data_IF_699120013365
#
_entry.id   IF_699120013365
#
_cell.length_a   1.000
_cell.length_b   1.000
_cell.length_c   1.000
_cell.angle_alpha   90.00
_cell.angle_beta   90.00
_cell.angle_gamma   90.00
#
_symmetry.space_group_name_H-M   'P 1'
#
loop_
_entity.id
_entity.type
_entity.pdbx_description
1 polymer ?
#
# COMPACT_ATOMS: atom_id res chain seq x y z
N UNK A 1 -4.43 7.12 7.02
CA UNK A 1 -2.84 6.48 6.79
C UNK A 1 -1.91 6.66 7.58
N UNK A 2 -1.70 5.77 8.51
CA UNK A 2 -0.64 6.24 9.68
C UNK A 2 0.21 6.16 9.12
N UNK A 3 1.57 6.53 9.02
CA UNK A 3 2.99 6.69 8.02
C UNK A 3 3.35 4.69 8.38
N UNK A 4 3.16 4.41 9.65
CA UNK A 4 3.61 3.20 9.89
C UNK A 4 3.24 1.80 8.90
N UNK A 5 1.85 2.24 8.58
CA UNK A 5 0.89 1.05 8.05
C UNK A 5 1.38 1.24 6.48
N UNK A 6 1.64 2.29 5.90
CA UNK A 6 2.23 2.75 4.75
C UNK A 6 3.69 2.17 4.27
N UNK A 7 4.36 2.14 5.22
CA UNK A 7 5.88 1.48 5.45
C UNK A 7 5.92 0.05 5.39
N UNK A 8 4.53 -0.69 5.68
CA UNK A 8 4.37 -2.03 6.12
C UNK A 8 4.13 -2.57 5.04
N UNK A 9 2.83 -1.40 4.31
CA UNK A 9 2.37 -2.14 3.21
C UNK A 9 3.06 -2.14 1.75
N UNK A 10 4.42 -1.25 2.26
CA UNK A 10 4.98 -0.89 0.88
C UNK A 10 6.20 -2.19 0.62
N UNK A 11 6.76 -2.63 1.98
CA UNK A 11 7.53 -3.63 2.02
C UNK A 11 7.20 -5.12 2.75
N UNK A 12 5.59 -5.05 2.01
CA UNK A 12 5.10 -6.07 3.22
C UNK A 12 5.83 -7.25 2.11
N UNK A 13 6.41 -7.42 1.01
CA UNK A 13 6.74 -8.47 0.56
C UNK A 13 8.24 -8.51 0.89
N UNK A 14 8.91 -7.82 1.26
CA UNK A 14 10.47 -8.01 1.66
C UNK A 14 10.36 -8.25 3.26
N UNK A 15 9.39 -7.85 3.99
CA UNK A 15 9.18 -8.40 5.61
C UNK A 15 8.70 -10.06 5.39
N UNK A 16 7.87 -10.12 4.32
CA UNK A 16 7.10 -11.54 4.08
C UNK A 16 8.54 -12.39 3.93
N UNK A 17 9.32 -12.31 3.27
CA UNK A 17 10.31 -13.24 2.51
C UNK A 17 11.57 -13.21 3.47
N UNK A 18 11.78 -12.42 4.45
CA UNK A 18 13.07 -12.66 4.97
C UNK A 18 12.16 -13.59 6.17
N UNK A 19 11.15 -13.58 6.79
CA UNK A 19 10.81 -14.20 8.14
C UNK A 19 10.62 -15.68 7.37
N UNK A 20 10.00 -15.88 5.91
CA UNK A 20 10.39 -17.05 5.65
C UNK A 20 11.23 -18.03 5.34
N UNK A 21 12.20 -17.35 4.57
CA UNK A 21 13.31 -17.80 4.00
C UNK A 21 14.32 -18.10 4.80
N UNK A 22 14.42 -17.30 6.39
CA UNK A 22 15.10 -17.36 7.28
C UNK A 22 14.74 -18.45 8.71
N UNK A 23 14.10 -18.57 8.62
CA UNK A 23 12.96 -19.62 9.05
C UNK A 23 13.06 -20.89 8.90
N UNK A 24 13.22 -21.31 6.91
CA UNK A 24 13.70 -22.90 6.74
C UNK A 24 15.13 -22.71 6.21
N UNK A 25 15.64 -23.57 7.10
CA UNK A 25 17.20 -24.06 6.78
C UNK A 25 17.50 -24.58 5.25
N UNK A 26 15.92 -24.61 4.32
CA UNK A 26 16.71 -25.26 2.99
C UNK A 26 16.81 -24.15 1.95
N UNK A 27 16.19 -22.66 2.72
CA UNK A 27 16.54 -21.66 2.08
C UNK A 27 17.55 -20.69 2.49
N UNK A 28 18.12 -20.50 2.83
CA UNK A 28 19.40 -20.49 3.79
C UNK A 28 20.21 -19.40 2.45
N UNK A 29 20.02 -19.82 1.26
CA UNK A 29 21.06 -19.86 0.16
C UNK A 29 19.62 -18.35 -0.76
N UNK A 30 18.89 -18.53 -0.82
CA UNK A 30 17.92 -16.89 -0.82
C UNK A 30 17.46 -16.20 0.22
N UNK A 31 17.87 -16.50 1.56
CA UNK A 31 18.01 -15.46 2.60
C UNK A 31 19.35 -14.60 2.30
N UNK A 32 20.68 -15.73 1.91
CA UNK A 32 21.70 -14.48 2.09
C UNK A 32 21.79 -13.76 0.79
N UNK A 33 20.95 -14.25 -0.43
CA UNK A 33 20.68 -12.82 -1.34
C UNK A 33 20.06 -11.96 -1.05
N UNK A 34 18.51 -12.33 -0.59
CA UNK A 34 17.88 -10.83 -0.25
C UNK A 34 18.48 -10.03 0.48
N UNK A 35 19.19 -10.20 1.59
CA UNK A 35 20.06 -10.10 2.35
C UNK A 35 20.64 -8.51 1.80
N UNK A 36 21.75 -9.57 0.36
CA UNK A 36 22.58 -8.72 0.12
C UNK A 36 22.29 -7.94 -0.82
N UNK A 37 20.88 -8.29 -1.25
CA UNK A 37 20.45 -7.13 -2.17
C UNK A 37 19.71 -5.93 -1.46
N UNK A 38 19.40 -5.89 -0.61
CA UNK A 38 18.88 -5.00 0.45
C UNK A 38 20.40 -4.17 1.17
N UNK A 39 21.23 -4.46 1.23
CA UNK A 39 22.91 -4.00 1.27
C UNK A 39 23.34 -3.40 0.22
N UNK A 40 22.97 -3.72 -1.19
CA UNK A 40 23.53 -3.22 -2.17
C UNK A 40 22.29 -1.77 -2.90
N UNK A 41 20.97 -1.86 -1.99
CA UNK A 41 20.06 -0.55 -2.09
C UNK A 41 20.11 0.52 -0.84
N UNK A 42 21.26 0.24 -0.32
CA UNK A 42 21.81 1.34 1.16
C UNK A 42 21.22 0.72 2.48
N UNK A 43 20.53 -0.35 2.46
CA UNK A 43 19.94 -0.86 3.84
C UNK A 43 20.64 -2.06 4.58
N UNK A 44 21.92 -1.10 5.00
CA UNK A 44 22.82 -1.86 5.48
C UNK A 44 22.63 -1.98 7.05
N UNK A 45 22.01 -1.06 7.81
CA UNK A 45 21.92 -0.91 8.95
C UNK A 45 20.21 -1.73 9.60
N UNK A 46 19.30 -2.17 8.82
CA UNK A 46 18.49 -2.74 8.80
C UNK A 46 19.17 -4.66 8.36
N UNK A 47 19.45 -4.76 7.90
CA UNK A 47 20.12 -6.27 7.50
C UNK A 47 21.10 -6.73 8.82
N UNK A 48 21.89 -5.61 9.11
CA UNK A 48 22.97 -5.91 10.18
C UNK A 48 21.70 -6.02 11.56
N UNK A 49 20.56 -5.26 11.63
CA UNK A 49 19.74 -5.78 12.49
C UNK A 49 19.17 -6.94 12.39
N UNK A 50 18.53 -7.62 11.26
CA UNK A 50 17.98 -8.66 10.76
C UNK A 50 18.88 -9.42 11.02
N UNK A 51 20.39 -9.75 10.41
CA UNK A 51 20.72 -10.59 10.97
C UNK A 51 21.16 -10.89 12.57
N UNK A 52 21.12 -9.87 13.44
CA UNK A 52 21.07 -10.10 14.61
C UNK A 52 19.33 -10.45 15.17
N UNK A 53 18.33 -10.17 14.36
CA UNK A 53 16.92 -10.88 14.97
C UNK A 53 17.34 -12.28 14.54
N UNK A 54 17.81 -12.68 13.42
CA UNK A 54 17.97 -14.52 12.95
C UNK A 54 19.06 -15.06 13.62
N UNK A 55 19.96 -14.35 14.04
CA UNK A 55 20.75 -14.63 15.16
C UNK A 55 20.75 -15.07 16.71
N UNK A 56 18.81 -15.16 16.94
CA UNK A 56 18.28 -15.41 18.31
C UNK A 56 18.04 -13.86 18.90
N UNK A 57 18.59 -12.82 18.63
CA UNK A 57 18.13 -11.29 19.88
C UNK A 57 16.95 -11.60 19.60
N UNK A 58 16.17 -10.64 20.32
CA UNK A 58 14.91 -10.01 20.29
C UNK A 58 14.36 -8.85 21.39
N UNK A 59 15.53 -7.97 21.69
CA UNK A 59 15.67 -7.13 22.10
C UNK A 59 15.20 -5.63 21.44
N UNK A 60 14.46 -5.20 22.22
CA UNK A 60 13.69 -4.03 21.31
C UNK A 60 15.34 -2.92 20.87
N UNK A 61 16.90 -2.87 21.54
CA UNK A 61 17.81 -2.23 21.34
C UNK A 61 18.30 -2.79 20.09
N UNK A 62 18.00 -3.40 19.64
CA UNK A 62 18.40 -3.71 17.95
C UNK A 62 17.96 -2.72 17.07
N UNK A 63 16.66 -2.25 17.71
CA UNK A 63 16.09 -0.84 16.88
C UNK A 63 16.73 0.29 16.83
N UNK A 64 17.71 0.83 18.17
CA UNK A 64 18.11 1.44 18.15
C UNK A 64 19.60 1.63 16.95
N UNK A 65 19.15 3.24 16.75
CA UNK A 65 19.98 3.41 15.41
C UNK A 65 19.89 3.47 14.09
N UNK A 66 18.20 2.61 14.04
CA UNK A 66 17.68 2.40 13.38
C UNK A 66 17.12 3.90 12.29
N UNK A 67 16.81 4.44 11.21
CA UNK A 67 15.70 5.27 11.09
C UNK A 67 14.01 4.58 11.13
N UNK A 68 13.32 5.74 11.05
CA UNK A 68 12.16 5.37 11.06
C UNK A 68 11.17 4.23 10.02
N UNK A 69 11.90 4.17 9.00
CA UNK A 69 11.25 2.97 8.01
C UNK A 69 11.96 1.95 8.20
N UNK A 70 13.46 1.81 8.80
CA UNK A 70 13.72 0.24 9.08
C UNK A 70 13.40 -0.33 10.32
N UNK A 71 13.24 0.74 11.41
CA UNK A 71 12.61 0.39 12.80
C UNK A 71 11.14 -0.45 12.24
N UNK A 72 10.42 0.08 11.82
CA UNK A 72 9.14 -0.12 11.36
C UNK A 72 9.10 -1.60 10.80
N UNK A 73 10.27 -1.64 9.60
CA UNK A 73 10.64 -3.16 8.64
C UNK A 73 11.02 -3.80 9.93
N UNK A 74 12.29 -3.52 10.69
CA UNK A 74 12.54 -4.56 11.96
C UNK A 74 11.53 -5.05 12.64
N UNK A 75 10.95 -4.07 13.27
CA UNK A 75 9.93 -4.80 14.49
C UNK A 75 8.52 -5.65 13.73
N UNK A 76 8.22 -5.24 12.72
CA UNK A 76 7.71 -6.45 11.89
C UNK A 76 8.13 -7.84 11.36
N UNK A 77 9.39 -7.47 11.03
CA UNK A 77 10.01 -9.18 11.08
C UNK A 77 10.15 -9.69 12.45
N UNK A 78 10.53 -8.96 13.67
CA UNK A 78 10.52 -9.25 14.41
C UNK A 78 9.70 -9.99 15.60
N UNK A 79 7.91 -9.40 14.94
CA UNK A 79 6.78 -10.09 15.45
C UNK A 79 6.45 -10.96 14.64
N UNK A 80 6.76 -10.76 13.35
CA UNK A 80 6.17 -12.13 12.27
C UNK A 80 6.68 -13.13 12.67
N UNK A 81 8.26 -13.29 13.69
CA UNK A 81 9.14 -14.23 14.00
C UNK A 81 8.52 -15.12 14.69
N UNK A 82 7.65 -13.98 15.58
CA UNK A 82 6.81 -14.95 17.06
C UNK A 82 5.53 -15.16 17.05
N UNK A 83 4.83 -14.64 15.85
CA UNK A 83 3.80 -15.24 15.31
C UNK A 83 3.55 -14.76 13.72
N UNK A 84 3.46 -15.73 12.71
CA UNK A 84 3.33 -15.81 11.62
C UNK A 84 1.92 -14.67 10.80
N UNK A 85 0.97 -14.42 11.82
CA UNK A 85 -0.07 -14.49 11.88
C UNK A 85 -0.08 -12.50 11.58
N UNK A 86 0.68 -11.95 12.18
CA UNK A 86 1.36 -10.69 12.14
C UNK A 86 1.79 -9.80 11.07
N UNK A 87 2.12 -10.63 10.06
CA UNK A 87 2.94 -10.31 8.88
C UNK A 87 2.44 -9.49 8.09
N UNK A 88 2.15 -8.13 7.41
CA UNK A 88 1.34 -7.87 6.63
C UNK A 88 1.01 -8.39 5.71
N UNK A 89 0.46 -8.54 5.09
CA UNK A 89 -0.18 -9.23 3.79
C UNK A 89 0.38 -8.53 2.45
N UNK A 90 1.32 -9.10 1.82
CA UNK A 90 2.13 -8.56 0.12
C UNK A 90 0.88 -8.67 -0.67
N UNK A 91 -0.02 -9.36 -0.96
CA UNK A 91 -1.03 -8.92 -1.48
C UNK A 91 -2.30 -8.44 -1.11
N UNK A 92 -2.34 -7.39 0.04
CA UNK A 92 -3.07 -6.37 0.73
C UNK A 92 -3.06 -5.26 -0.26
N UNK A 93 -4.27 -5.21 -1.39
CA UNK A 93 -5.01 -4.61 -2.28
C UNK A 93 -5.22 -3.33 -1.18
N UNK A 94 -4.62 -2.20 -1.29
CA UNK A 94 -5.16 -1.28 -0.39
C UNK A 94 -6.67 -1.11 -0.08
N UNK A 95 -7.01 -0.63 0.73
CA UNK A 95 -8.17 -1.12 1.13
C UNK A 95 -9.19 0.01 0.42
N UNK A 96 -9.96 -0.41 -0.64
CA UNK A 96 -11.09 0.60 -0.67
C UNK A 96 -11.40 1.47 0.14
N UNK A 97 -11.69 1.42 0.82
CA UNK A 97 -12.63 2.14 2.14
C UNK A 97 -11.54 3.24 2.50
N UNK A 98 -10.33 2.79 2.63
CA UNK A 98 -9.36 3.56 2.90
C UNK A 98 -8.64 4.57 2.00
N UNK A 99 -8.55 4.18 0.92
CA UNK A 99 -8.34 5.27 -0.76
C UNK A 99 -9.60 6.05 -1.32
N UNK A 100 -10.77 6.19 -0.97
CA UNK A 100 -11.81 6.57 -1.20
C UNK A 100 -11.92 7.54 -1.26
N UNK A 101 -11.87 8.25 0.69
CA UNK A 101 -11.46 9.60 1.14
C UNK A 101 -10.63 10.84 0.43
N UNK A 102 -9.71 10.00 -0.05
CA UNK A 102 -8.41 10.46 -0.73
C UNK A 102 -8.85 10.93 -2.54
N UNK A 103 -9.38 10.28 -2.80
CA UNK A 103 -9.47 10.08 -3.88
C UNK A 103 -10.60 10.88 -4.38
N UNK A 104 -11.85 10.94 -3.67
CA UNK A 104 -12.77 11.78 -3.68
C UNK A 104 -13.03 13.33 -3.39
N UNK A 105 -11.74 13.39 -2.43
CA UNK A 105 -11.23 14.67 -2.39
C UNK A 105 -10.65 15.65 -3.85
N UNK A 106 -9.58 14.57 -4.20
CA UNK A 106 -8.69 14.96 -5.70
C UNK A 106 -10.10 15.30 -6.69
N UNK A 107 -10.61 13.96 -6.71
CA UNK A 107 -11.94 14.28 -8.12
C UNK A 107 -13.10 15.95 -7.68
N UNK A 108 -13.10 16.02 -6.26
CA UNK A 108 -14.38 16.96 -6.07
C UNK A 108 -13.07 18.96 -6.45
N UNK A 109 -11.99 18.71 -5.98
CA UNK A 109 -11.10 19.63 -6.54
C UNK A 109 -10.87 19.85 -7.88
N UNK A 110 -10.81 18.59 -8.53
CA UNK A 110 -10.20 18.31 -10.33
C UNK A 110 -11.48 19.28 -10.75
N UNK A 111 -13.06 19.03 -10.09
CA UNK A 111 -14.30 19.08 -10.38
C UNK A 111 -14.77 20.71 -10.23
N UNK A 112 -13.93 21.16 -9.31
CA UNK A 112 -14.17 22.93 -8.82
C UNK A 112 -13.32 23.59 -9.97
N UNK A 113 -12.27 22.99 -10.54
CA UNK A 113 -11.60 23.31 -11.33
C UNK A 113 -10.03 23.92 -10.52
N UNK A 114 -9.44 22.70 -9.46
CA UNK A 114 -7.93 22.88 -9.24
C UNK A 114 -7.41 21.85 -10.48
N UNK A 115 -6.95 22.64 -11.68
CA UNK A 115 -6.02 22.39 -12.12
C UNK A 115 -4.98 21.63 -11.76
N UNK A 116 -4.09 21.65 -10.97
CA UNK A 116 -3.01 20.52 -10.72
C UNK A 116 -3.99 19.65 -9.87
N UNK A 117 -4.95 19.20 -8.96
CA UNK A 117 -5.79 18.34 -8.91
C UNK A 117 -6.19 17.59 -10.23
N UNK A 118 -6.38 18.14 -11.10
CA UNK A 118 -6.80 17.34 -12.22
C UNK A 118 -6.03 16.80 -13.12
N UNK A 119 -4.66 17.43 -13.16
CA UNK A 119 -3.68 17.02 -13.88
C UNK A 119 -3.11 15.42 -13.21
N UNK A 120 -3.05 15.49 -12.05
CA UNK A 120 -2.50 14.56 -11.38
C UNK A 120 -3.58 13.57 -11.11
N UNK A 121 -4.94 13.11 -11.35
CA UNK A 121 -5.84 12.81 -11.26
C UNK A 121 -6.25 11.57 -13.20
N UNK A 122 -5.94 12.58 -13.85
CA UNK A 122 -5.72 12.48 -15.18
C UNK A 122 -4.47 11.80 -15.69
N UNK A 123 -3.44 11.84 -15.04
CA UNK A 123 -1.96 10.97 -15.13
C UNK A 123 -2.42 9.46 -14.15
N UNK A 124 -3.12 9.61 -12.84
CA UNK A 124 -3.17 8.40 -12.39
C UNK A 124 -4.55 7.64 -13.17
N UNK A 125 -5.48 7.98 -13.64
CA UNK A 125 -6.13 7.76 -14.26
C UNK A 125 -5.43 6.81 -15.85
N UNK A 126 -4.54 7.47 -16.73
CA UNK A 126 -4.00 7.16 -17.69
C UNK A 126 -3.21 5.73 -17.18
N UNK A 127 -2.81 5.62 -16.01
CA UNK A 127 -1.82 4.68 -15.95
C UNK A 127 -2.55 3.73 -15.20
N UNK A 128 -3.84 3.94 -14.62
CA UNK A 128 -4.48 2.81 -14.21
C UNK A 128 -5.09 2.23 -15.69
N UNK A 129 -4.86 2.79 -16.10
CA UNK A 129 -5.90 2.15 -18.02
C UNK A 129 -4.96 1.06 -18.47
N UNK A 130 -3.72 1.79 -18.18
CA UNK A 130 -2.53 0.91 -18.68
C UNK A 130 -2.10 -0.47 -18.34
N UNK A 131 -2.47 -0.46 -16.50
CA UNK A 131 -2.59 -1.79 -15.89
C UNK A 131 -3.65 -2.94 -16.03
N UNK A 132 -4.49 -2.60 -16.77
CA UNK A 132 -5.78 -3.39 -17.07
C UNK A 132 -6.76 -3.97 -15.78
N UNK A 133 -7.49 -4.76 -15.95
CA UNK A 133 -8.20 -5.54 -14.78
C UNK A 133 -8.96 -4.20 -13.77
N UNK A 134 -9.29 -4.47 -12.67
CA UNK A 134 -9.82 -3.77 -11.94
C UNK A 134 -9.67 -1.91 -11.92
N UNK A 135 -8.45 -1.96 -12.01
CA UNK A 135 -7.31 -0.49 -12.18
C UNK A 135 -7.92 0.42 -13.42
N UNK A 136 -7.97 -0.59 -14.51
CA UNK A 136 -9.02 0.08 -15.41
C UNK A 136 -10.77 0.20 -15.90
N UNK A 137 -11.31 -0.64 -15.21
CA UNK A 137 -13.00 -0.24 -14.10
C UNK A 137 -12.48 1.12 -13.74
N UNK A 138 -12.21 0.81 -12.74
CA UNK A 138 -11.69 2.14 -11.59
C UNK A 138 -11.06 3.97 -12.50
N UNK A 139 -10.32 3.46 -13.39
CA UNK A 139 -10.15 4.39 -14.13
C UNK A 139 -11.47 4.96 -14.98
N UNK A 140 -11.87 4.35 -15.32
CA UNK A 140 -13.16 4.81 -16.52
C UNK A 140 -14.40 5.18 -15.61
N UNK A 141 -14.41 5.50 -14.47
CA UNK A 141 -15.61 6.33 -13.82
C UNK A 141 -14.89 7.12 -13.10
N UNK A 142 -13.62 7.87 -13.09
CA UNK A 142 -12.98 9.13 -12.61
C UNK A 142 -13.26 10.23 -13.69
N UNK A 143 -13.53 10.12 -14.81
CA UNK A 143 -13.51 11.70 -15.72
C UNK A 143 -15.52 11.50 -15.80
N UNK A 144 -16.10 10.51 -15.37
CA UNK A 144 -17.90 10.86 -15.33
C UNK A 144 -17.86 11.59 -13.72
N UNK A 145 -17.06 10.85 -12.65
CA UNK A 145 -16.75 11.87 -11.58
C UNK A 145 -16.87 13.06 -11.44
N UNK A 146 -15.84 13.17 -12.05
CA UNK A 146 -15.19 14.73 -12.45
C UNK A 146 -16.37 15.46 -12.81
N UNK A 147 -16.60 14.89 -14.06
CA UNK A 147 -18.07 15.82 -14.88
C UNK A 147 -19.35 15.86 -14.17
N UNK A 148 -19.20 15.54 -12.49
CA UNK A 148 -20.49 15.32 -12.25
C UNK A 148 -21.49 14.40 -11.94
N UNK A 149 -20.88 13.50 -12.37
CA UNK A 149 -22.06 11.88 -12.38
C UNK A 149 -21.93 11.52 -10.90
N UNK A 150 -23.08 10.87 -10.66
CA UNK A 150 -23.63 10.58 -9.32
C UNK A 150 -24.33 9.19 -8.91
N UNK A 151 -24.70 8.62 -9.92
CA UNK A 151 -25.77 7.86 -9.72
C UNK A 151 -25.00 6.56 -9.93
N UNK A 152 -25.25 5.64 -8.95
CA UNK A 152 -24.24 4.40 -8.67
C UNK A 152 -24.73 3.38 -10.30
N UNK A 153 -26.14 3.25 -10.43
CA UNK A 153 -26.18 2.63 -11.47
C UNK A 153 -25.64 2.75 -12.58
N UNK A 154 -25.58 3.80 -13.14
CA UNK A 154 -24.69 3.87 -14.32
C UNK A 154 -23.03 3.57 -14.15
N UNK A 155 -22.34 4.28 -12.94
CA UNK A 155 -20.95 4.13 -12.75
C UNK A 155 -20.53 2.99 -12.62
N UNK A 156 -21.38 2.00 -11.76
CA UNK A 156 -21.35 0.45 -11.30
C UNK A 156 -21.68 -0.67 -12.37
N UNK A 157 -22.37 0.15 -13.36
CA UNK A 157 -22.84 -1.57 -14.47
C UNK A 157 -21.57 -2.04 -14.59
N UNK A 158 -20.33 -2.18 -14.72
CA UNK A 158 -19.74 -3.07 -15.66
C UNK A 158 -18.13 -3.26 -14.52
N UNK A 159 -18.69 -2.79 -13.16
CA UNK A 159 -17.48 -2.98 -12.09
C UNK A 159 -17.87 -4.42 -11.72
N UNK A 160 -16.99 -5.26 -11.08
CA UNK A 160 -16.12 -6.00 -9.84
C UNK A 160 -16.60 -5.46 -9.01
N UNK A 161 -17.13 -6.49 -8.20
CA UNK A 161 -17.78 -5.93 -6.57
C UNK A 161 -16.77 -5.51 -5.41
N UNK A 162 -15.54 -6.00 -5.54
CA UNK A 162 -14.55 -4.67 -4.88
C UNK A 162 -14.44 -3.54 -5.74
N UNK A 163 -14.39 -3.30 -6.52
CA UNK A 163 -14.02 -2.31 -7.34
C UNK A 163 -15.58 -1.31 -6.94
N UNK A 164 -17.06 -1.82 -7.68
CA UNK A 164 -18.00 -1.74 -7.11
C UNK A 164 -17.96 -0.73 -5.72
N UNK A 165 -17.34 -1.79 -4.91
CA UNK A 165 -17.76 -1.07 -3.32
C UNK A 165 -16.62 0.13 -3.06
N UNK A 166 -15.46 0.10 -4.03
CA UNK A 166 -14.76 1.19 -3.78
C UNK A 166 -15.20 2.53 -4.45
N UNK A 167 -16.00 2.60 -6.00
CA UNK A 167 -16.77 3.74 -6.38
C UNK A 167 -17.94 4.14 -5.08
N UNK A 168 -18.62 2.91 -4.11
CA UNK A 168 -19.57 3.24 -3.64
C UNK A 168 -18.85 4.55 -2.35
N UNK A 169 -17.94 3.93 -1.91
CA UNK A 169 -17.49 4.55 -1.10
C UNK A 169 -17.07 6.19 -1.78
N UNK A 170 -16.62 6.03 -3.03
CA UNK A 170 -16.48 7.79 -3.20
C UNK A 170 -17.49 8.45 -3.61
N UNK A 171 -18.77 7.81 -3.82
CA UNK A 171 -19.75 8.55 -4.21
C UNK A 171 -20.35 9.21 -2.53
N UNK A 172 -20.17 8.42 -1.55
CA UNK A 172 -20.32 8.75 -0.14
C UNK A 172 -19.69 9.66 0.58
N UNK A 173 -18.31 9.66 0.38
CA UNK A 173 -17.49 10.56 0.60
C UNK A 173 -17.45 12.27 -0.22
N UNK A 174 -17.91 12.31 -1.38
CA UNK A 174 -18.18 13.33 -2.44
C UNK A 174 -18.83 13.77 -1.98
N UNK A 175 -20.46 13.11 -2.10
CA UNK A 175 -21.49 13.45 -1.48
C UNK A 175 -21.60 14.44 0.04
N UNK A 176 -20.28 13.83 1.12
CA UNK A 176 -20.20 14.82 2.14
C UNK A 176 -19.53 15.86 1.83
N UNK A 177 -18.39 15.98 1.33
CA UNK A 177 -17.63 16.97 0.93
C UNK A 177 -18.76 17.74 0.05
N UNK A 178 -19.60 17.99 -0.59
CA UNK A 178 -20.85 18.80 -1.75
C UNK A 178 -21.85 19.29 -0.45
N UNK A 179 -21.74 18.77 0.59
CA UNK A 179 -22.73 19.21 1.55
C UNK A 179 -22.15 20.31 2.36
N UNK A 180 -20.49 20.87 2.83
CA UNK A 180 -20.41 21.58 3.18
C UNK A 180 -19.71 22.74 2.16
#
# INVERSE_FOLDING_TARGET
>A
MDRREQILSVHALFINEVVKSGTDPDRKIEFEQLLKAAENNEWTDLVAAIRRIMGGRRDIEILNGLDEEDQVIAEAVLMGLQDPSTLPDPNAKADPAQAAPGLASMIHAAATGNVQALQLIAEMADQMSKVGGPMALLASVIRPLINGERRPDKLCRKLDGPTEEMVLGILEELKSLEQH
#
